data_IF_090762199208
#
_entry.id   IF_090762199208
#
_cell.length_a   1.000
_cell.length_b   1.000
_cell.length_c   1.000
_cell.angle_alpha   90.00
_cell.angle_beta   90.00
_cell.angle_gamma   90.00
#
_symmetry.space_group_name_H-M   'P 1'
#
loop_
_entity.id
_entity.type
_entity.pdbx_description
1 polymer ?
#
# COMPACT_ATOMS: atom_id res chain seq x y z
N UNK A 1 6.37 -0.50 20.09
CA UNK A 1 5.92 0.10 18.84
C UNK A 1 4.89 -0.41 18.49
N UNK A 2 4.31 0.44 17.90
CA UNK A 2 2.87 0.29 17.39
C UNK A 2 2.72 -0.06 16.22
N UNK A 3 1.90 -0.91 15.99
CA UNK A 3 1.70 -2.06 14.32
C UNK A 3 0.58 -1.32 14.07
N UNK A 4 0.32 -1.21 12.76
CA UNK A 4 -0.67 -0.81 11.87
C UNK A 4 -1.21 -1.57 10.71
N UNK A 5 -2.54 -1.47 10.63
CA UNK A 5 -2.69 -2.57 9.01
C UNK A 5 -3.34 -1.51 8.20
N UNK A 6 -2.95 -1.18 7.23
CA UNK A 6 -3.90 -0.30 6.16
C UNK A 6 -4.13 -0.81 4.91
N UNK A 7 -5.46 -1.04 4.84
CA UNK A 7 -5.77 -1.65 3.97
C UNK A 7 -6.59 -0.31 2.71
N UNK A 8 -6.25 -0.14 1.52
CA UNK A 8 -6.40 0.00 0.18
C UNK A 8 -7.32 -0.74 -0.57
N UNK A 9 -8.80 -0.02 -1.23
CA UNK A 9 -9.33 -0.34 -2.75
C UNK A 9 -9.42 0.95 -3.01
N UNK A 10 -9.11 0.43 -4.88
CA UNK A 10 -9.29 1.55 -5.81
C UNK A 10 -9.22 1.16 -7.25
N UNK A 11 -9.50 1.63 -8.16
CA UNK A 11 -9.32 1.38 -9.33
C UNK A 11 -8.08 1.03 -9.90
N UNK A 12 -7.69 0.07 -10.32
CA UNK A 12 -6.36 -0.55 -10.50
C UNK A 12 -5.43 0.08 -11.56
N UNK A 13 -4.76 1.28 -11.32
CA UNK A 13 -3.44 1.89 -11.89
C UNK A 13 -2.49 2.10 -11.74
N UNK A 14 -1.55 1.85 -12.64
CA UNK A 14 0.29 2.15 -12.50
C UNK A 14 0.45 2.88 -11.67
N UNK A 15 1.49 2.14 -10.66
CA UNK A 15 2.00 3.31 -9.20
C UNK A 15 1.67 3.12 -8.15
N UNK A 16 0.64 2.44 -7.85
CA UNK A 16 -0.59 2.52 -7.01
C UNK A 16 0.63 1.97 -5.13
N UNK A 17 1.39 0.99 -5.50
CA UNK A 17 2.00 0.56 -4.79
C UNK A 17 3.23 1.99 -4.48
N UNK A 18 3.76 2.14 -5.93
CA UNK A 18 4.66 2.95 -4.93
C UNK A 18 4.37 4.55 -4.40
N UNK A 19 3.47 4.47 -4.89
CA UNK A 19 2.63 6.18 -4.03
C UNK A 19 2.81 5.66 -2.52
N UNK A 20 1.97 4.63 -2.03
CA UNK A 20 1.54 4.47 -0.82
C UNK A 20 3.13 3.91 -0.06
N UNK A 21 4.12 3.54 -0.83
CA UNK A 21 4.91 2.70 0.15
C UNK A 21 6.12 4.55 0.35
N UNK A 22 6.33 5.09 -0.60
CA UNK A 22 6.29 6.17 -0.91
C UNK A 22 6.59 7.06 0.09
N UNK A 23 4.97 7.70 0.32
CA UNK A 23 4.33 8.50 1.22
C UNK A 23 4.90 7.64 2.94
N UNK A 24 4.36 6.39 3.11
CA UNK A 24 4.95 5.58 4.64
C UNK A 24 6.28 6.24 4.67
N UNK A 25 7.19 5.89 3.75
CA UNK A 25 8.66 5.87 4.01
C UNK A 25 8.64 7.33 4.27
N UNK A 26 7.82 8.41 3.81
CA UNK A 26 8.22 9.74 3.77
C UNK A 26 7.74 9.92 5.10
N UNK A 27 7.22 9.47 5.73
CA UNK A 27 6.71 9.39 7.37
C UNK A 27 7.32 9.01 8.41
N UNK A 28 8.32 8.26 8.02
CA UNK A 28 9.73 6.86 8.54
C UNK A 28 8.88 6.00 8.86
N UNK A 29 7.55 5.66 8.72
CA UNK A 29 6.79 3.88 9.25
C UNK A 29 7.81 2.93 8.24
N UNK A 30 7.78 2.31 8.96
CA UNK A 30 8.29 1.11 7.97
C UNK A 30 7.08 -0.67 8.18
N UNK A 31 7.17 -0.38 6.63
CA UNK A 31 6.67 -1.65 6.46
C UNK A 31 7.29 -3.03 6.55
N UNK A 32 6.32 -3.88 7.68
CA UNK A 32 6.68 -5.54 8.08
C UNK A 32 6.45 -6.11 7.24
N UNK A 33 4.85 -6.05 6.34
CA UNK A 33 4.72 -7.33 5.82
C UNK A 33 3.64 -6.37 4.57
N UNK A 34 3.95 -7.00 2.73
CA UNK A 34 2.92 -6.04 2.09
C UNK A 34 1.73 -7.06 1.43
N UNK A 35 0.56 -7.14 1.02
CA UNK A 35 0.13 -8.23 -0.21
C UNK A 35 -0.45 -7.29 -0.89
N UNK A 36 -1.11 -7.11 -2.35
CA UNK A 36 -1.07 -6.95 -3.42
C UNK A 36 -2.50 -7.88 -3.97
N UNK A 37 -3.59 -7.65 -4.28
CA UNK A 37 -4.37 -8.01 -5.13
C UNK A 37 -5.28 -7.23 -6.12
N UNK A 38 -4.93 -7.68 -7.48
CA UNK A 38 -5.17 -6.86 -8.70
C UNK A 38 -6.92 -8.13 -9.05
N UNK A 39 -7.57 -7.31 -9.23
CA UNK A 39 -8.92 -7.80 -9.92
C UNK A 39 -9.09 -7.71 -10.83
N UNK A 40 -8.64 -8.70 -12.02
CA UNK A 40 -8.55 -8.48 -13.79
C UNK A 40 -9.87 -8.36 -13.96
N UNK A 41 -10.33 -8.40 -13.45
CA UNK A 41 -12.02 -9.01 -14.25
C UNK A 41 -13.25 -7.21 -13.95
N UNK A 42 -11.96 -5.90 -13.34
CA UNK A 42 -12.67 -5.08 -13.26
C UNK A 42 -11.73 -3.49 -13.83
#
# INVERSE_FOLDING_TARGET
MTSYVLTVACKSTRGIVAAISNYLAGQGCNIIDSSQFDDLDT
#
